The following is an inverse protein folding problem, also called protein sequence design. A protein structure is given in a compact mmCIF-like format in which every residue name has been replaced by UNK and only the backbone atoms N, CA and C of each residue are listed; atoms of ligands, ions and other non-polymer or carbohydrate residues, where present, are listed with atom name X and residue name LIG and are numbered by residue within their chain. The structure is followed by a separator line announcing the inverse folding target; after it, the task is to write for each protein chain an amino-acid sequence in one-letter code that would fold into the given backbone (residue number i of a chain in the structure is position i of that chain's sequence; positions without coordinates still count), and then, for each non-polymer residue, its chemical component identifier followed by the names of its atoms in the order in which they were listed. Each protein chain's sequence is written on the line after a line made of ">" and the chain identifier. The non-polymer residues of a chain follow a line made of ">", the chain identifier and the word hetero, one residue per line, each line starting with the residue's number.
data_IF_654716535564
#
_entry.id   IF_654716535564
#
_cell.length_a   1.000
_cell.length_b   1.000
_cell.length_c   1.000
_cell.angle_alpha   90.00
_cell.angle_beta   90.00
_cell.angle_gamma   90.00
#
_symmetry.space_group_name_H-M   'P 1'
#
loop_
_entity.id
_entity.type
_entity.pdbx_description
1 polymer ?
#
# COMPACT_ATOMS: atom_id res chain seq x y z
N UNK A 1 -10.68 9.59 6.70
CA UNK A 1 -9.80 9.91 6.63
C UNK A 1 -9.92 10.52 5.34
N UNK A 2 -9.43 11.72 4.23
CA UNK A 2 -9.36 11.85 2.72
C UNK A 2 -8.49 11.05 2.16
N UNK A 3 -9.15 10.51 1.03
CA UNK A 3 -8.10 9.44 0.16
C UNK A 3 -6.61 10.20 0.02
N UNK A 4 -6.45 11.47 -0.44
CA UNK A 4 -5.00 11.76 -0.69
C UNK A 4 -4.23 11.77 0.53
N UNK A 5 -4.43 12.12 1.60
CA UNK A 5 -3.83 11.73 3.34
C UNK A 5 -3.94 10.30 2.96
N UNK A 6 -4.22 9.06 3.02
CA UNK A 6 -3.83 8.12 3.01
C UNK A 6 -2.97 7.25 2.13
N UNK A 7 -2.95 8.06 0.85
CA UNK A 7 -2.08 7.97 -0.54
C UNK A 7 -1.10 8.34 0.21
N UNK A 8 -0.42 9.56 0.62
CA UNK A 8 0.70 10.45 1.34
C UNK A 8 1.24 9.20 1.93
N UNK A 9 0.49 8.55 2.98
CA UNK A 9 1.51 7.88 4.37
C UNK A 9 1.65 6.17 3.61
N UNK A 10 0.24 5.86 2.60
CA UNK A 10 0.87 4.07 1.86
C UNK A 10 2.32 4.53 1.29
N UNK A 11 2.33 5.67 0.48
CA UNK A 11 3.17 5.89 -0.44
C UNK A 11 4.93 6.22 0.42
N UNK A 12 4.63 6.96 1.82
CA UNK A 12 5.90 6.87 2.40
C UNK A 12 6.03 5.79 3.10
N UNK A 13 5.31 4.95 3.75
CA UNK A 13 5.55 3.68 4.32
C UNK A 13 5.93 2.54 3.24
N UNK A 14 5.45 2.30 2.03
CA UNK A 14 5.83 1.63 1.08
C UNK A 14 7.08 1.82 0.40
N UNK A 15 7.87 2.99 0.39
CA UNK A 15 9.30 3.54 0.17
C UNK A 15 9.87 3.50 1.63
N UNK A 16 9.64 3.34 2.89
CA UNK A 16 10.58 3.20 3.62
C UNK A 16 11.25 1.79 3.51
N UNK A 17 10.01 1.00 3.23
CA UNK A 17 10.40 -0.80 3.02
C UNK A 17 10.96 -1.16 1.74
N UNK A 18 10.09 -0.91 1.08
CA UNK A 18 10.41 -1.51 -0.76
C UNK A 18 11.48 -0.48 -1.21
N UNK A 19 12.82 -0.56 -0.70
CA UNK A 19 13.95 0.24 -1.34
C UNK A 19 13.74 0.54 -2.84
N UNK A 20 13.49 -0.28 -3.41
CA UNK A 20 13.38 -0.19 -5.31
C UNK A 20 12.25 0.95 -5.92
N UNK A 21 11.22 0.96 -4.64
CA UNK A 21 10.35 2.32 -5.05
C UNK A 21 11.10 3.24 -4.89
N UNK A 22 10.70 4.16 -6.13
CA UNK A 22 11.45 5.65 -6.09
C UNK A 22 10.96 6.48 -5.24
N UNK A 23 11.51 7.48 -4.13
CA UNK A 23 10.78 8.31 -3.51
C UNK A 23 10.29 9.94 -4.18
N UNK A 24 8.71 10.13 -3.65
CA UNK A 24 8.16 11.23 -4.32
C UNK A 24 8.76 12.34 -4.81
N UNK A 25 10.06 12.36 -3.64
CA UNK A 25 10.95 13.74 -4.11
C UNK A 25 11.90 13.74 -5.12
N UNK A 26 12.48 12.60 -5.17
CA UNK A 26 13.24 11.93 -6.79
C UNK A 26 12.48 12.06 -7.84
N UNK A 27 11.31 11.46 -8.11
CA UNK A 27 10.52 11.00 -9.03
C UNK A 27 9.22 11.45 -9.19
N UNK A 28 8.97 12.82 -9.04
CA UNK A 28 7.39 13.58 -8.94
C UNK A 28 6.29 12.64 -10.00
N UNK A 29 6.38 12.21 -10.94
CA UNK A 29 6.26 12.25 -11.99
C UNK A 29 6.09 10.91 -11.74
N UNK A 30 5.90 9.93 -11.06
CA UNK A 30 6.11 8.27 -11.22
C UNK A 30 4.76 8.06 -10.66
N UNK A 31 4.19 7.38 -11.98
CA UNK A 31 2.99 6.46 -11.05
C UNK A 31 2.63 5.84 -10.51
N UNK A 32 2.40 6.21 -9.12
CA UNK A 32 2.36 5.25 -7.85
C UNK A 32 1.19 4.21 -7.97
N UNK A 33 0.10 4.84 -8.56
CA UNK A 33 -1.15 4.39 -8.63
C UNK A 33 -1.30 3.07 -9.78
N UNK A 34 -0.78 3.65 -10.27
CA UNK A 34 -0.25 2.22 -11.34
C UNK A 34 0.28 1.06 -11.43
N UNK A 35 1.37 1.54 -10.50
CA UNK A 35 2.45 0.39 -10.16
C UNK A 35 2.18 -0.71 -9.39
N UNK A 36 2.67 -1.91 -10.16
CA UNK A 36 2.25 -3.11 -9.50
C UNK A 36 3.31 -3.35 -8.51
N UNK A 37 3.00 -3.98 -7.02
CA UNK A 37 3.72 -4.52 -5.99
C UNK A 37 4.56 -5.58 -6.20
N UNK A 38 3.96 -7.15 -6.85
CA UNK A 38 4.72 -7.93 -7.71
C UNK A 38 4.43 -8.17 -9.05
N UNK A 39 5.51 -8.56 -9.73
CA UNK A 39 6.64 -8.82 -9.21
C UNK A 39 7.40 -7.68 -9.16
N UNK A 40 7.14 -6.33 -9.88
CA UNK A 40 7.67 -5.10 -10.42
C UNK A 40 8.65 -4.63 -9.25
N UNK A 41 7.94 -4.49 -7.97
CA UNK A 41 8.88 -3.61 -6.79
C UNK A 41 9.59 -4.95 -5.94
N UNK A 42 8.83 -5.96 -5.62
CA UNK A 42 9.41 -6.62 -5.09
C UNK A 42 9.00 -8.21 -5.45
N UNK A 43 9.64 -9.23 -5.37
CA UNK A 43 9.27 -10.72 -5.32
C UNK A 43 8.98 -11.28 -3.70
N UNK A 44 9.98 -10.71 -2.91
CA UNK A 44 10.14 -11.41 -1.68
C UNK A 44 9.01 -11.18 -1.10
N UNK A 45 7.84 -12.21 -0.55
CA UNK A 45 7.04 -12.47 0.08
C UNK A 45 6.48 -11.85 1.69
N UNK A 46 8.23 -12.18 2.30
CA UNK A 46 8.83 -11.17 3.84
C UNK A 46 8.42 -9.45 3.69
N UNK A 47 9.02 -9.16 2.50
CA UNK A 47 9.07 -7.79 2.58
C UNK A 47 7.37 -7.01 2.09
N UNK A 48 6.85 -7.94 1.85
CA UNK A 48 5.51 -7.55 2.03
C UNK A 48 4.33 -8.03 2.67
N UNK A 49 4.56 -8.79 3.65
CA UNK A 49 4.30 -9.09 4.96
C UNK A 49 4.57 -8.09 6.17
N UNK A 50 5.65 -7.81 5.83
CA UNK A 50 5.85 -6.28 6.91
C UNK A 50 5.42 -5.56 6.12
N UNK A 51 5.19 -5.11 5.56
CA UNK A 51 4.21 -3.93 4.65
C UNK A 51 3.00 -4.11 5.22
N UNK A 52 2.19 -5.16 4.78
CA UNK A 52 1.62 -5.67 5.35
C UNK A 52 0.89 -5.45 6.61
N UNK A 53 1.87 -5.56 8.13
CA UNK A 53 1.83 -5.22 9.19
C UNK A 53 1.94 -4.09 9.61
N UNK A 54 2.88 -2.96 8.96
CA UNK A 54 3.16 -1.78 9.17
C UNK A 54 1.81 -0.80 8.64
N UNK A 55 1.16 -1.16 7.75
CA UNK A 55 -0.25 -0.60 7.12
C UNK A 55 -1.28 -1.24 7.85
N UNK A 56 -1.15 -2.24 8.77
CA UNK A 56 -2.81 -2.83 9.73
C UNK A 56 -2.10 -1.55 11.14
N UNK A 57 -0.83 -1.71 11.30
CA UNK A 57 -0.97 -0.90 12.57
C UNK A 57 -1.38 0.52 12.25
N UNK A 58 -0.86 1.27 11.20
CA UNK A 58 -0.93 2.45 10.90
C UNK A 58 -1.80 3.18 10.80
N UNK A 59 -3.08 2.13 9.97
CA UNK A 59 -4.37 2.13 10.00
C UNK A 59 -5.39 1.96 10.52
N UNK A 60 -5.10 1.21 11.89
CA UNK A 60 -6.11 0.40 12.76
C UNK A 60 -7.10 -0.82 11.39
N UNK A 61 -6.41 -1.21 10.88
CA UNK A 61 -7.12 -2.37 9.70
C UNK A 61 -6.68 -3.62 9.82
N UNK A 62 -7.55 -4.24 9.06
CA UNK A 62 -6.90 -5.90 8.49
C UNK A 62 -7.40 -6.41 7.08
N UNK A 63 -6.49 -6.95 6.46
CA UNK A 63 -6.28 -7.36 5.26
C UNK A 63 -6.85 -8.97 4.90
N UNK A 64 -7.16 -9.22 6.06
CA UNK A 64 -7.70 -11.31 6.41
C UNK A 64 -7.59 -11.88 5.36
N UNK A 65 -6.07 -11.77 4.72
CA UNK A 65 -5.57 -12.34 3.38
C UNK A 65 -5.93 -11.57 2.39
N UNK A 66 -6.17 -10.87 1.95
CA UNK A 66 -6.02 -9.85 1.06
C UNK A 66 -5.05 -9.05 0.54
N UNK A 67 -3.20 -9.64 0.64
CA UNK A 67 -2.38 -8.94 0.67
C UNK A 67 -2.03 -8.09 -0.15
N UNK A 68 -1.43 -7.08 0.00
CA UNK A 68 -0.47 -6.14 -0.57
C UNK A 68 0.16 -7.33 -1.83
N UNK A 69 0.04 -6.38 -3.32
CA UNK A 69 0.96 -7.17 -4.33
C UNK A 69 -0.12 -8.96 -4.62
N UNK A 70 -0.96 -9.16 -4.24
CA UNK A 70 -1.79 -10.69 -4.44
C UNK A 70 -2.58 -10.43 -5.30
N UNK A 71 -3.43 -11.22 -5.79
CA UNK A 71 -4.31 -10.94 -6.92
C UNK A 71 -5.77 -10.06 -6.63
N UNK A 72 -5.71 -9.29 -5.68
CA UNK A 72 -6.54 -8.85 -5.38
C UNK A 72 -6.28 -7.27 -4.98
N UNK A 73 -4.83 -7.03 -4.72
CA UNK A 73 -3.87 -6.12 -4.60
C UNK A 73 -3.05 -5.46 -5.12
N UNK A 74 -2.95 -5.66 -6.51
CA UNK A 74 -2.03 -6.08 -7.53
C UNK A 74 -0.93 -4.82 -7.49
N UNK A 75 -1.50 -3.55 -7.19
CA UNK A 75 -0.82 -2.05 -7.40
C UNK A 75 -0.92 -1.24 -5.83
N UNK A 76 -0.42 -0.54 -5.92
CA UNK A 76 -0.25 0.42 -5.07
C UNK A 76 -1.98 1.17 -4.87
N UNK A 77 -2.29 1.80 -6.03
CA UNK A 77 -3.24 2.45 -6.42
C UNK A 77 -4.51 0.82 -5.36
N UNK A 78 -4.40 -0.36 -5.41
CA UNK A 78 -5.32 -0.80 -5.04
C UNK A 78 -5.54 -1.05 -3.88
N UNK A 79 -3.99 -1.16 -2.79
CA UNK A 79 -4.06 -0.92 -1.57
C UNK A 79 -4.61 0.24 -1.48
N UNK A 80 -4.31 1.80 -1.51
CA UNK A 80 -4.85 2.91 -1.14
C UNK A 80 -6.39 3.20 -1.21
N UNK A 81 -6.51 2.36 -2.10
CA UNK A 81 -8.10 2.33 -2.07
C UNK A 81 -8.92 0.97 -1.56
N UNK A 82 -8.18 0.68 -0.87
CA UNK A 82 -8.77 -0.56 0.10
C UNK A 82 -8.63 0.18 1.74
N UNK A 83 -7.60 0.77 1.80
CA UNK A 83 -6.91 1.09 3.08
C UNK A 83 -7.99 2.43 3.33
N UNK A 84 -8.22 3.27 2.39
CA UNK A 84 -9.41 4.52 2.40
C UNK A 84 -10.69 3.93 2.48
N UNK A 85 -11.42 2.77 1.74
CA UNK A 85 -12.61 2.62 2.00
C UNK A 85 -12.80 1.81 3.56
N UNK A 86 -11.58 1.24 3.97
CA UNK A 86 -11.66 0.28 5.59
C UNK A 86 -11.96 1.54 6.74
N UNK A 87 -10.95 2.93 6.07
CA UNK A 87 -10.84 3.62 6.98
C UNK A 87 -11.93 4.77 7.51
N UNK A 88 -12.56 4.85 5.78
CA UNK A 88 -14.25 5.36 6.07
C UNK A 88 -14.91 4.27 6.49
N UNK A 89 -15.52 3.30 6.13
CA UNK A 89 -16.26 2.01 6.35
C UNK A 89 -15.93 1.35 7.52
N UNK A 90 -16.05 1.33 8.94
CA UNK A 90 -15.44 0.07 9.68
C UNK A 90 -16.24 -0.58 10.48
N UNK A 91 -17.49 -0.54 9.63
CA UNK A 91 -18.21 -1.49 9.71
C UNK A 91 -19.24 -2.12 8.63
N UNK A 92 -18.05 -2.62 7.46
CA UNK A 92 -18.10 -3.61 6.88
C UNK A 92 -17.54 -5.12 7.20
N UNK A 93 -18.14 -5.83 8.50
CA UNK A 93 -17.69 -7.00 8.84
C UNK A 93 -19.04 -7.95 9.00
#
# INVERSE_FOLDING_TARGET
>A
MDRKRVADEVIELLCAKLLTLPLPVDDPDFDYEGQQLCPDITDNELDIAEVAMDLEDAFDIQFKGTLPGGEELPTIGDVITFIYDRVNSPDAV
#
